data_IF_113538276161
#
_entry.id   IF_113538276161
#
_cell.length_a   1.000
_cell.length_b   1.000
_cell.length_c   1.000
_cell.angle_alpha   90.00
_cell.angle_beta   90.00
_cell.angle_gamma   90.00
#
_symmetry.space_group_name_H-M   'P 1'
#
loop_
_entity.id
_entity.type
_entity.pdbx_description
1 polymer ?
#
# COMPACT_ATOMS: atom_id res chain seq x y z
N UNK A 1 63.88 -32.06 -62.61
CA UNK A 1 62.48 -32.47 -62.85
C UNK A 1 61.63 -32.78 -61.63
N UNK A 2 60.59 -32.67 -61.08
CA UNK A 2 59.42 -32.93 -60.39
C UNK A 2 59.53 -32.18 -59.00
N UNK A 3 58.69 -31.81 -59.19
CA UNK A 3 57.36 -31.70 -58.60
C UNK A 3 56.72 -32.21 -57.68
N UNK A 4 55.91 -31.56 -56.31
CA UNK A 4 54.52 -32.02 -55.67
C UNK A 4 55.00 -32.19 -54.81
N UNK A 5 53.68 -32.23 -53.61
CA UNK A 5 52.98 -31.33 -53.25
C UNK A 5 52.68 -30.51 -51.82
N UNK A 6 51.61 -29.60 -51.99
CA UNK A 6 51.25 -29.47 -50.66
C UNK A 6 50.21 -30.28 -50.58
N UNK A 7 50.27 -30.72 -49.28
CA UNK A 7 49.28 -31.63 -48.47
C UNK A 7 48.46 -30.37 -47.60
N UNK A 8 47.78 -30.04 -48.51
CA UNK A 8 46.43 -29.10 -47.91
C UNK A 8 45.39 -29.93 -46.62
N UNK A 9 45.82 -28.94 -45.55
CA UNK A 9 44.82 -29.93 -44.13
C UNK A 9 43.40 -30.06 -44.71
N UNK A 10 43.12 -31.01 -44.20
CA UNK A 10 41.48 -31.47 -44.29
C UNK A 10 40.19 -30.39 -44.30
N UNK A 11 39.48 -30.00 -44.84
CA UNK A 11 38.05 -28.88 -44.31
C UNK A 11 37.51 -29.01 -43.38
N UNK A 12 37.61 -28.58 -42.37
CA UNK A 12 36.75 -28.43 -41.24
C UNK A 12 35.42 -28.79 -41.69
N UNK A 13 34.31 -30.05 -40.94
CA UNK A 13 33.40 -30.21 -40.70
C UNK A 13 32.52 -28.89 -40.61
N UNK A 14 31.26 -28.08 -41.74
CA UNK A 14 30.54 -27.53 -41.58
C UNK A 14 29.07 -27.44 -40.82
N UNK A 15 29.31 -27.83 -38.95
CA UNK A 15 28.66 -27.75 -38.22
C UNK A 15 26.81 -27.11 -38.85
N UNK A 16 26.18 -27.98 -38.68
CA UNK A 16 25.03 -27.36 -39.78
C UNK A 16 24.03 -26.60 -38.20
N UNK A 17 23.65 -25.47 -38.54
CA UNK A 17 22.98 -24.76 -37.87
C UNK A 17 21.11 -25.18 -38.06
N UNK A 18 21.21 -26.28 -38.24
CA UNK A 18 20.13 -26.94 -39.20
C UNK A 18 18.49 -27.17 -38.16
N UNK A 19 18.65 -27.26 -37.20
CA UNK A 19 17.07 -27.68 -36.59
C UNK A 19 17.13 -26.82 -34.92
N UNK A 20 18.01 -26.21 -34.18
CA UNK A 20 18.26 -25.55 -33.01
C UNK A 20 17.40 -24.31 -33.20
N UNK A 21 17.95 -23.14 -34.25
CA UNK A 21 17.64 -22.14 -34.52
C UNK A 21 16.27 -21.47 -34.36
N UNK A 22 15.37 -22.93 -35.37
CA UNK A 22 14.12 -22.13 -35.88
C UNK A 22 13.37 -22.67 -34.11
N UNK A 23 13.58 -23.47 -33.17
CA UNK A 23 12.99 -23.72 -32.28
C UNK A 23 13.34 -22.22 -31.38
N UNK A 24 14.57 -22.12 -30.86
CA UNK A 24 14.81 -20.95 -30.09
C UNK A 24 13.82 -19.44 -30.31
N UNK A 25 14.04 -19.25 -31.89
CA UNK A 25 13.43 -18.23 -32.75
C UNK A 25 11.90 -18.58 -32.09
N UNK A 26 11.01 -19.40 -32.03
CA UNK A 26 9.74 -19.66 -31.84
C UNK A 26 9.39 -19.27 -30.44
N UNK A 27 10.38 -19.69 -29.66
CA UNK A 27 10.38 -20.01 -27.97
C UNK A 27 10.24 -18.33 -28.19
N UNK A 28 11.35 -18.06 -28.49
CA UNK A 28 11.54 -16.47 -27.85
C UNK A 28 9.95 -15.68 -28.70
N UNK A 29 9.61 -15.39 -29.84
CA UNK A 29 8.12 -15.01 -29.55
C UNK A 29 7.34 -15.10 -29.01
N UNK A 30 7.28 -16.75 -28.51
CA UNK A 30 6.02 -16.75 -27.49
C UNK A 30 6.10 -16.10 -26.39
N UNK A 31 7.74 -15.84 -25.91
CA UNK A 31 8.02 -15.46 -24.85
C UNK A 31 7.42 -13.82 -24.40
N UNK A 32 7.57 -12.92 -25.83
CA UNK A 32 7.81 -12.14 -26.06
C UNK A 32 6.29 -11.53 -25.93
N UNK A 33 5.10 -12.19 -27.07
CA UNK A 33 4.29 -12.24 -27.03
C UNK A 33 3.22 -12.11 -25.71
N UNK A 34 3.44 -13.04 -24.51
CA UNK A 34 3.21 -13.09 -23.44
C UNK A 34 3.73 -12.54 -22.76
N UNK A 35 4.80 -11.64 -22.58
CA UNK A 35 5.35 -9.89 -21.94
C UNK A 35 4.44 -9.19 -22.62
N UNK A 36 4.40 -8.91 -24.09
CA UNK A 36 3.55 -8.15 -24.39
C UNK A 36 1.92 -8.06 -24.62
N UNK A 37 1.07 -9.33 -23.71
CA UNK A 37 -0.07 -9.81 -23.40
C UNK A 37 0.11 -9.22 -21.86
N UNK A 38 0.56 -9.79 -21.66
CA UNK A 38 0.80 -9.02 -19.49
C UNK A 38 1.01 -8.01 -19.82
N UNK A 39 1.91 -6.99 -20.09
CA UNK A 39 1.93 -5.77 -20.10
C UNK A 39 0.68 -4.81 -20.52
N UNK A 40 0.04 -5.72 -21.72
CA UNK A 40 -1.00 -4.62 -21.65
C UNK A 40 -2.34 -5.08 -20.88
N UNK A 41 -2.42 -6.21 -20.27
CA UNK A 41 -3.23 -6.78 -19.09
C UNK A 41 -3.06 -5.74 -17.89
N UNK A 42 -1.48 -5.58 -17.93
CA UNK A 42 -1.14 -4.78 -16.12
C UNK A 42 -1.74 -3.33 -16.66
N UNK A 43 -1.22 -2.43 -17.52
CA UNK A 43 -1.97 -1.08 -18.20
C UNK A 43 -3.19 -1.16 -17.71
N UNK A 44 -4.39 -1.83 -18.59
CA UNK A 44 -5.61 -1.81 -18.30
C UNK A 44 -6.07 -2.09 -16.77
N UNK A 45 -5.74 -2.75 -15.86
CA UNK A 45 -5.16 -2.82 -14.27
C UNK A 45 -5.19 -1.95 -13.48
N UNK A 46 -3.92 -1.24 -13.92
CA UNK A 46 -3.71 0.22 -13.03
C UNK A 46 -4.86 1.34 -13.99
N UNK A 47 -4.84 1.28 -14.74
CA UNK A 47 -6.17 2.58 -15.72
C UNK A 47 -7.78 2.17 -14.66
N UNK A 48 -8.03 0.73 -14.69
CA UNK A 48 -9.14 0.24 -13.32
C UNK A 48 -8.74 0.49 -11.84
N UNK A 49 -8.13 0.29 -11.08
CA UNK A 49 -7.26 0.96 -10.10
C UNK A 49 -7.03 2.62 -9.96
N UNK A 50 -6.90 3.24 -10.35
CA UNK A 50 -6.23 4.17 -10.83
C UNK A 50 -7.58 5.33 -9.77
N UNK A 51 -9.12 5.23 -10.78
CA UNK A 51 -9.88 6.12 -9.88
C UNK A 51 -10.00 5.35 -8.54
N UNK A 52 -9.90 4.55 -8.21
CA UNK A 52 -10.46 3.70 -6.91
C UNK A 52 -9.44 4.36 -6.03
N UNK A 53 -8.04 4.19 -6.01
CA UNK A 53 -6.78 4.99 -5.77
C UNK A 53 -7.18 6.74 -5.42
N UNK A 54 -7.49 7.06 -6.09
CA UNK A 54 -7.39 8.78 -6.44
C UNK A 54 -8.84 9.04 -5.08
N UNK A 55 -10.00 7.99 -5.47
CA UNK A 55 -11.26 8.40 -4.74
C UNK A 55 -11.00 7.81 -3.27
N UNK A 56 -10.56 6.96 -2.63
CA UNK A 56 -9.75 6.79 -1.90
C UNK A 56 -8.98 7.52 -0.83
N UNK A 57 -8.31 8.49 -1.84
CA UNK A 57 -7.26 9.50 -1.24
C UNK A 57 -8.24 11.10 -0.85
N UNK A 58 -9.24 11.05 -1.80
CA UNK A 58 -9.87 12.32 -1.57
C UNK A 58 -10.75 12.11 -0.57
N UNK A 59 -11.39 10.67 -0.24
CA UNK A 59 -12.31 10.27 1.03
C UNK A 59 -11.43 10.77 2.53
N UNK A 60 -9.92 9.52 2.45
CA UNK A 60 -9.11 9.82 3.41
C UNK A 60 -8.42 11.30 4.16
N UNK A 61 -8.12 12.20 2.67
CA UNK A 61 -7.71 13.21 3.08
C UNK A 61 -8.84 14.54 3.65
N UNK A 62 -9.83 14.60 2.87
CA UNK A 62 -10.94 15.62 3.73
C UNK A 62 -11.27 15.58 4.63
N UNK A 63 -10.77 14.30 4.95
CA UNK A 63 -11.51 14.31 6.58
C UNK A 63 -10.76 14.34 7.35
N UNK A 64 -9.78 13.78 7.21
CA UNK A 64 -8.50 14.26 7.99
C UNK A 64 -8.31 15.93 8.59
N UNK A 65 -8.38 16.17 7.38
CA UNK A 65 -8.78 17.91 7.82
C UNK A 65 -9.36 18.76 8.70
N UNK A 66 -11.12 17.88 8.27
CA UNK A 66 -12.36 18.24 9.52
C UNK A 66 -12.42 17.91 10.78
N UNK A 67 -11.56 16.94 11.01
CA UNK A 67 -11.37 16.15 12.20
C UNK A 67 -10.04 17.15 12.89
N UNK A 68 -9.50 16.82 12.03
CA UNK A 68 -8.21 17.96 13.07
C UNK A 68 -8.35 19.36 13.37
N UNK A 69 -9.15 20.25 12.38
CA UNK A 69 -9.60 21.40 12.78
C UNK A 69 -10.22 21.55 13.96
N UNK A 70 -11.38 20.48 13.78
CA UNK A 70 -12.14 20.27 15.18
C UNK A 70 -11.81 19.92 16.19
N UNK A 71 -10.67 19.09 16.05
CA UNK A 71 -9.96 18.71 17.56
C UNK A 71 -9.01 19.89 17.97
N UNK A 72 -8.63 20.43 17.61
CA UNK A 72 -8.14 21.73 18.28
C UNK A 72 -9.32 23.02 18.58
N UNK A 73 -10.87 22.51 18.44
CA UNK A 73 -11.88 22.97 19.34
C UNK A 73 -12.85 22.22 19.72
N UNK A 74 -12.23 21.61 21.06
CA UNK A 74 -13.28 20.35 21.17
C UNK A 74 -14.69 20.17 21.69
N UNK A 75 -14.84 21.79 21.90
CA UNK A 75 -16.47 22.03 22.14
C UNK A 75 -17.40 21.81 20.73
N UNK A 76 -16.35 21.87 19.66
CA UNK A 76 -17.26 21.73 18.31
C UNK A 76 -17.61 20.18 18.33
N UNK A 77 -16.90 19.30 18.73
CA UNK A 77 -17.08 17.97 18.17
C UNK A 77 -18.19 17.41 18.73
N UNK A 78 -19.13 17.06 18.05
CA UNK A 78 -20.52 16.11 17.95
C UNK A 78 -20.36 14.70 17.45
N UNK A 79 -21.10 13.76 18.11
CA UNK A 79 -21.37 12.35 17.36
C UNK A 79 -21.41 12.26 16.17
N UNK A 80 -22.35 13.39 15.63
CA UNK A 80 -22.40 12.98 14.00
C UNK A 80 -20.94 13.07 13.29
N UNK A 81 -19.95 13.98 13.83
CA UNK A 81 -18.13 14.01 13.00
C UNK A 81 -17.77 12.89 13.16
N UNK A 82 -17.96 12.29 14.28
CA UNK A 82 -17.23 10.51 14.57
C UNK A 82 -17.88 9.55 13.40
N UNK A 83 -19.37 9.42 13.03
CA UNK A 83 -20.03 8.66 12.34
C UNK A 83 -19.62 9.11 10.62
N UNK A 84 -19.94 10.40 10.08
CA UNK A 84 -19.31 11.23 9.02
C UNK A 84 -17.84 10.53 8.72
N UNK A 85 -16.61 10.67 9.89
CA UNK A 85 -15.50 10.18 9.79
C UNK A 85 -15.70 8.88 9.67
N UNK A 86 -16.00 8.17 10.37
CA UNK A 86 -15.86 6.11 10.17
C UNK A 86 -16.49 6.36 8.85
N UNK A 87 -17.90 6.43 8.28
CA UNK A 87 -17.75 6.52 6.87
C UNK A 87 -16.78 6.54 6.04
N UNK A 88 -16.50 7.97 6.03
CA UNK A 88 -15.79 8.01 5.16
C UNK A 88 -14.27 7.30 4.91
N UNK A 89 -13.96 6.96 5.99
CA UNK A 89 -12.90 6.06 6.04
C UNK A 89 -12.81 4.86 5.80
N UNK A 90 -14.30 3.98 5.83
CA UNK A 90 -14.78 2.56 5.67
C UNK A 90 -14.76 3.03 4.15
N UNK A 91 -14.99 3.83 4.01
CA UNK A 91 -15.53 3.79 2.06
C UNK A 91 -14.34 4.28 1.46
N UNK A 92 -13.13 4.78 2.23
CA UNK A 92 -11.81 5.12 1.86
C UNK A 92 -10.95 3.34 1.60
N UNK A 93 -11.59 2.68 2.52
CA UNK A 93 -11.17 1.33 2.85
C UNK A 93 -11.29 0.90 2.14
N UNK A 94 -12.33 0.75 1.14
CA UNK A 94 -13.09 0.04 0.33
C UNK A 94 -12.68 -0.21 -1.02
N UNK A 95 -12.32 1.65 -1.30
CA UNK A 95 -11.70 1.81 -2.27
C UNK A 95 -10.32 1.26 -3.25
N UNK A 96 -9.96 1.21 -1.78
CA UNK A 96 -8.26 0.84 -1.82
C UNK A 96 -8.13 -0.39 -1.74
N UNK A 97 -9.44 -1.39 -1.11
CA UNK A 97 -9.21 -2.43 -1.36
C UNK A 97 -10.01 -3.13 -2.68
N UNK A 98 -10.58 -2.45 -3.19
CA UNK A 98 -10.84 -2.44 -4.87
C UNK A 98 -10.06 -2.21 -5.58
N UNK A 99 -8.87 -1.28 -5.55
CA UNK A 99 -7.59 -1.10 -6.38
C UNK A 99 -7.15 -2.28 -6.40
N UNK A 100 -6.80 -2.73 -5.18
CA UNK A 100 -5.93 -3.81 -4.72
C UNK A 100 -6.01 -5.33 -5.44
N UNK A 101 -7.37 -5.35 -5.41
CA UNK A 101 -8.20 -6.46 -6.10
C UNK A 101 -8.08 -5.96 -7.89
N UNK A 102 -8.22 -5.07 -8.44
CA UNK A 102 -8.10 -4.83 -9.57
C UNK A 102 -6.55 -5.19 -10.17
N UNK A 103 -5.53 -4.64 -9.17
CA UNK A 103 -3.97 -5.06 -9.68
C UNK A 103 -3.42 -6.71 -8.46
N UNK A 104 -4.58 -7.27 -8.23
CA UNK A 104 -4.14 -8.37 -7.92
C UNK A 104 -3.07 -9.47 -8.66
N UNK A 105 -3.01 -9.49 -10.14
CA UNK A 105 -2.69 -10.35 -10.39
C UNK A 105 -1.22 -9.41 -11.34
N UNK A 106 -0.87 -8.51 -10.73
CA UNK A 106 0.08 -7.06 -11.30
C UNK A 106 0.63 -7.06 -10.12
N UNK A 107 0.20 -7.17 -8.68
CA UNK A 107 0.66 -6.75 -7.63
C UNK A 107 2.24 -8.10 -7.16
N UNK A 108 2.17 -9.69 -7.36
CA UNK A 108 3.27 -9.97 -7.23
C UNK A 108 4.47 -9.64 -8.32
N UNK A 109 4.22 -8.87 -9.54
CA UNK A 109 5.62 -8.92 -10.36
C UNK A 109 5.89 -7.21 -9.90
N UNK A 110 5.34 -6.68 -9.33
CA UNK A 110 5.87 -5.19 -9.27
C UNK A 110 7.46 -5.17 -8.56
N UNK A 111 7.19 -6.34 -7.32
CA UNK A 111 9.00 -6.23 -7.22
C UNK A 111 9.97 -6.10 -7.04
N UNK A 112 9.49 -7.07 -8.71
CA UNK A 112 10.51 -7.60 -9.28
C UNK A 112 11.18 -6.34 -10.40
N UNK A 113 9.78 -5.34 -10.33
CA UNK A 113 10.19 -4.53 -11.83
C UNK A 113 11.12 -3.23 -10.70
N UNK A 114 11.88 -3.57 -9.71
CA UNK A 114 13.10 -2.65 -9.46
C UNK A 114 14.04 -2.37 -9.90
N UNK A 115 14.49 -2.97 -11.46
CA UNK A 115 15.23 -2.59 -12.00
C UNK A 115 15.19 -1.41 -12.73
N UNK A 116 14.28 -1.26 -12.92
CA UNK A 116 13.78 0.34 -13.95
C UNK A 116 14.13 1.31 -13.14
N UNK A 117 15.02 2.25 -14.17
CA UNK A 117 15.97 3.28 -13.41
C UNK A 117 15.17 4.32 -12.90
N UNK A 118 13.58 4.77 -13.15
CA UNK A 118 13.33 6.18 -12.73
C UNK A 118 11.73 5.68 -11.87
N UNK A 119 11.39 5.05 -12.43
CA UNK A 119 10.40 4.18 -11.65
C UNK A 119 10.23 2.77 -10.76
N UNK A 120 11.09 2.32 -10.87
CA UNK A 120 11.27 0.58 -10.87
C UNK A 120 11.09 0.78 -9.02
N UNK A 121 11.93 1.53 -8.15
CA UNK A 121 11.93 1.77 -7.06
C UNK A 121 10.68 1.91 -6.35
N UNK A 122 9.90 3.12 -6.79
CA UNK A 122 8.74 3.13 -6.41
C UNK A 122 7.87 2.63 -6.33
N UNK A 123 7.85 1.20 -7.87
CA UNK A 123 6.58 0.06 -8.45
C UNK A 123 6.81 -0.82 -7.59
N UNK A 124 8.55 -1.33 -6.28
CA UNK A 124 8.53 -2.12 -5.99
C UNK A 124 8.23 -2.04 -4.59
N UNK A 125 7.77 -0.52 -4.35
CA UNK A 125 6.96 -0.16 -2.95
C UNK A 125 5.58 -0.24 -3.05
N UNK A 126 4.98 -0.11 -4.28
CA UNK A 126 3.73 0.09 -4.25
C UNK A 126 2.65 -0.94 -3.61
N UNK A 127 2.96 -1.69 -3.55
CA UNK A 127 2.52 -3.41 -3.05
C UNK A 127 1.85 -2.83 -1.71
N UNK A 128 2.69 -2.42 -0.60
CA UNK A 128 3.81 -2.31 0.40
C UNK A 128 2.58 -1.10 1.04
N UNK A 129 2.45 0.80 -0.15
CA UNK A 129 2.51 1.23 0.01
C UNK A 129 0.54 1.18 0.20
N UNK A 130 0.09 0.10 -0.44
CA UNK A 130 -1.34 -0.28 -0.62
C UNK A 130 -2.02 -0.83 0.53
N UNK A 131 -0.96 -1.63 0.68
CA UNK A 131 -1.38 -2.41 2.13
C UNK A 131 -1.21 -1.39 3.18
N UNK A 132 -0.46 -0.64 3.42
CA UNK A 132 -0.34 0.21 4.13
C UNK A 132 -1.54 1.51 4.32
N UNK A 133 -1.90 1.79 3.45
CA UNK A 133 -3.16 2.82 3.36
C UNK A 133 -4.62 2.59 3.35
N UNK A 134 -4.64 0.83 3.14
CA UNK A 134 -5.51 -0.25 3.66
C UNK A 134 -5.64 -0.13 5.62
N UNK A 135 -4.65 -0.66 5.96
CA UNK A 135 -4.63 -0.77 6.91
C UNK A 135 -5.05 0.41 8.06
N UNK A 136 -4.21 1.50 7.51
CA UNK A 136 -4.38 3.68 8.04
C UNK A 136 -5.96 3.33 8.12
N UNK A 137 -6.47 3.17 6.89
CA UNK A 137 -7.88 3.88 6.84
C UNK A 137 -9.14 2.72 7.69
N UNK A 138 -8.68 1.40 7.83
CA UNK A 138 -9.26 0.76 9.22
C UNK A 138 -9.03 1.24 10.12
N UNK A 139 -7.76 1.71 10.62
CA UNK A 139 -7.59 1.81 11.74
C UNK A 139 -8.20 3.49 12.02
N UNK A 140 -8.02 4.10 11.63
CA UNK A 140 -8.93 5.78 11.37
C UNK A 140 -10.63 5.34 11.76
N UNK A 141 -10.96 4.46 10.83
CA UNK A 141 -12.37 3.87 10.78
C UNK A 141 -12.22 3.42 12.61
N UNK A 142 -11.76 2.47 12.95
CA UNK A 142 -12.13 2.17 14.39
C UNK A 142 -11.53 3.10 15.57
N UNK A 143 -10.88 3.68 15.24
CA UNK A 143 -10.70 5.19 16.01
C UNK A 143 -12.23 6.11 16.06
N UNK A 144 -12.34 6.34 15.06
CA UNK A 144 -13.43 7.31 14.73
C UNK A 144 -14.92 6.35 15.29
N UNK A 145 -14.86 5.26 15.19
CA UNK A 145 -15.92 4.21 16.11
C UNK A 145 -15.92 4.20 17.54
N UNK A 146 -14.76 3.96 18.00
CA UNK A 146 -14.70 4.18 19.52
C UNK A 146 -14.38 5.79 20.18
N UNK A 147 -14.05 6.44 19.55
CA UNK A 147 -14.80 7.81 19.83
C UNK A 147 -16.07 8.57 19.86
N UNK A 148 -16.69 7.72 19.15
CA UNK A 148 -18.19 8.04 18.56
C UNK A 148 -19.12 7.16 20.08
N UNK A 149 -18.49 5.98 20.43
CA UNK A 149 -18.52 5.49 21.81
C UNK A 149 -18.14 6.11 23.02
N UNK A 150 -16.98 7.01 23.15
CA UNK A 150 -16.83 7.58 24.28
C UNK A 150 -17.74 8.54 23.96
N UNK A 151 -18.05 9.34 23.06
CA UNK A 151 -18.20 10.67 22.86
C UNK A 151 -20.14 10.78 22.98
N UNK A 152 -20.93 9.26 23.12
CA UNK A 152 -22.45 8.66 23.64
C UNK A 152 -22.37 8.55 25.06
N UNK A 153 -21.15 7.77 25.94
CA UNK A 153 -20.66 7.77 27.33
C UNK A 153 -20.77 9.38 27.56
N UNK A 154 -19.66 10.35 27.31
CA UNK A 154 -19.72 11.74 27.92
C UNK A 154 -20.70 12.53 27.62
N UNK A 155 -21.80 12.27 26.66
CA UNK A 155 -22.89 12.89 26.84
C UNK A 155 -24.37 12.72 27.23
N UNK A 156 -24.07 11.14 28.34
CA UNK A 156 -24.75 11.23 29.64
C UNK A 156 -24.44 11.28 30.62
N UNK A 157 -23.20 12.15 30.83
CA UNK A 157 -22.40 12.41 31.80
C UNK A 157 -21.57 11.21 32.74
N UNK A 158 -21.75 10.21 31.96
CA UNK A 158 -20.75 8.97 32.50
C UNK A 158 -19.31 9.23 33.00
N UNK A 159 -18.85 8.43 33.89
CA UNK A 159 -17.84 9.00 34.95
C UNK A 159 -15.94 8.70 33.47
N UNK A 160 -15.46 9.22 33.57
CA UNK A 160 -14.22 9.38 32.24
C UNK A 160 -13.95 7.95 32.41
N UNK A 161 -13.97 7.54 33.58
CA UNK A 161 -13.58 5.69 33.16
C UNK A 161 -14.52 4.96 32.32
N UNK A 162 -15.48 4.74 32.36
CA UNK A 162 -16.97 4.21 31.78
C UNK A 162 -16.72 5.04 30.38
N UNK A 163 -16.67 6.46 29.83
CA UNK A 163 -16.03 6.99 28.70
C UNK A 163 -15.25 6.56 27.87
N UNK A 164 -14.16 5.58 28.65
CA UNK A 164 -12.68 5.45 27.83
C UNK A 164 -13.06 4.13 27.96
N UNK A 165 -13.29 3.50 28.50
CA UNK A 165 -13.95 1.90 28.16
C UNK A 165 -15.05 1.59 27.23
N UNK A 166 -15.89 2.35 27.04
CA UNK A 166 -16.60 2.12 25.87
C UNK A 166 -15.96 1.92 24.59
N UNK A 167 -14.79 2.84 24.34
CA UNK A 167 -14.12 3.07 22.96
C UNK A 167 -12.80 1.86 23.32
N UNK A 168 -12.60 1.31 24.39
CA UNK A 168 -11.19 0.48 24.23
C UNK A 168 -11.12 -0.84 23.26
N UNK A 169 -12.62 -1.50 23.08
CA UNK A 169 -12.33 -2.20 21.76
C UNK A 169 -11.79 -2.18 20.42
N UNK A 170 -12.42 -1.21 20.24
CA UNK A 170 -11.94 -0.26 18.77
C UNK A 170 -10.71 0.63 18.97
N UNK A 171 -10.03 0.95 19.89
CA UNK A 171 -8.57 1.17 20.43
C UNK A 171 -7.78 0.57 20.01
N UNK A 172 -8.50 -0.77 20.35
CA UNK A 172 -7.20 -2.17 20.36
C UNK A 172 -7.45 -2.62 18.90
N UNK A 173 -8.36 -2.54 18.32
CA UNK A 173 -8.11 -2.87 16.90
C UNK A 173 -7.62 -1.90 16.20
N UNK A 174 -7.92 -0.77 16.26
CA UNK A 174 -7.23 0.38 15.59
C UNK A 174 -5.63 0.45 15.97
N UNK A 175 -5.48 -0.04 16.87
CA UNK A 175 -3.19 -0.72 17.19
C UNK A 175 -3.35 -1.82 16.84
N UNK A 176 -3.91 -2.53 16.63
CA UNK A 176 -3.73 -3.71 15.79
C UNK A 176 -3.35 -3.46 14.35
N UNK A 177 -4.34 -2.53 13.49
CA UNK A 177 -4.00 -2.05 12.73
C UNK A 177 -3.24 -1.45 12.26
N UNK A 178 -2.86 -0.35 13.04
CA UNK A 178 -1.54 0.44 12.98
C UNK A 178 -0.16 -0.44 12.60
N UNK A 179 -0.17 -1.46 13.75
CA UNK A 179 1.29 -2.33 13.96
C UNK A 179 1.27 -2.99 12.32
N UNK A 180 -0.30 -3.36 11.94
CA UNK A 180 0.43 -3.82 10.16
C UNK A 180 0.64 -2.99 9.38
N UNK A 181 0.48 -1.42 9.36
CA UNK A 181 0.43 -0.37 8.88
C UNK A 181 2.15 -0.22 8.45
N UNK A 182 3.01 -0.34 9.88
CA UNK A 182 4.21 0.07 10.38
C UNK A 182 4.82 -1.22 9.43
N UNK A 183 4.35 -2.55 9.94
CA UNK A 183 4.88 -3.73 9.22
C UNK A 183 5.40 -3.43 7.71
N UNK A 184 4.04 -2.78 6.86
CA UNK A 184 4.61 -2.56 5.73
C UNK A 184 5.38 -1.70 5.75
N UNK A 185 4.93 -0.73 5.94
CA UNK A 185 6.00 0.55 6.20
C UNK A 185 7.86 0.15 6.01
N UNK A 186 7.93 -0.58 7.55
CA UNK A 186 8.78 -1.00 7.05
C UNK A 186 9.75 -2.07 5.92
N UNK A 187 8.87 -2.48 5.35
CA UNK A 187 9.34 -3.13 4.01
C UNK A 187 10.06 -1.84 2.89
N UNK A 188 9.83 -0.56 3.00
CA UNK A 188 9.63 0.19 2.37
C UNK A 188 10.87 1.54 2.76
N UNK A 189 11.72 1.04 1.72
CA UNK A 189 13.30 2.12 1.80
C UNK A 189 13.03 3.38 1.56
N UNK A 190 12.95 4.19 1.83
CA UNK A 190 12.42 5.75 1.71
C UNK A 190 13.83 6.47 0.97
N UNK A 191 14.64 5.58 1.24
CA UNK A 191 16.00 6.45 0.32
C UNK A 191 16.23 5.70 -1.31
N UNK A 192 15.39 4.89 -1.30
CA UNK A 192 15.13 4.32 -2.95
C UNK A 192 14.31 4.65 -3.61
N UNK A 193 13.24 5.39 -2.47
CA UNK A 193 11.89 6.07 -3.92
C UNK A 193 12.66 7.41 -4.76
N UNK A 194 12.57 7.36 -6.06
CA UNK A 194 12.99 8.29 -6.98
C UNK A 194 11.90 9.08 -7.04
N UNK A 195 10.10 9.07 -6.52
CA UNK A 195 9.29 10.21 -6.54
C UNK A 195 9.58 11.19 -5.34
N UNK A 196 9.91 12.49 -5.07
CA UNK A 196 9.65 13.13 -4.06
C UNK A 196 8.75 12.95 -3.44
N UNK A 197 7.73 13.02 -3.93
CA UNK A 197 6.21 13.59 -3.17
C UNK A 197 6.08 12.11 -1.72
N UNK A 198 6.65 11.18 -2.82
CA UNK A 198 6.48 10.15 -1.72
C UNK A 198 7.37 9.51 -0.66
N UNK A 199 8.60 10.34 -0.57
CA UNK A 199 9.46 10.12 -0.28
C UNK A 199 8.60 11.17 1.47
N UNK A 200 8.46 12.33 1.01
CA UNK A 200 7.73 13.63 1.12
C UNK A 200 6.27 12.90 2.68
N UNK A 201 5.25 12.07 1.71
CA UNK A 201 4.27 11.68 2.24
C UNK A 201 4.85 10.73 3.26
N UNK A 202 5.33 9.80 3.02
CA UNK A 202 6.14 8.95 3.87
C UNK A 202 6.81 9.52 5.17
N UNK A 203 7.43 10.42 4.87
CA UNK A 203 7.88 11.30 6.60
C UNK A 203 7.04 11.66 6.97
N UNK A 204 5.49 12.55 6.55
CA UNK A 204 4.94 12.89 7.15
C UNK A 204 3.94 12.23 7.92
N UNK A 205 3.52 10.31 7.00
CA UNK A 205 3.29 9.68 7.91
C UNK A 205 3.95 8.75 8.97
N UNK A 206 5.18 8.62 8.93
CA UNK A 206 6.11 8.06 9.76
C UNK A 206 5.72 9.08 11.53
N UNK A 207 6.14 10.32 11.05
CA UNK A 207 5.27 11.05 11.95
C UNK A 207 4.25 11.24 12.82
N UNK A 208 3.22 11.33 12.25
CA UNK A 208 1.78 10.96 12.38
C UNK A 208 1.25 9.44 13.25
N UNK A 209 1.80 8.34 12.51
CA UNK A 209 1.73 7.23 13.15
C UNK A 209 2.27 6.56 14.12
N UNK A 210 3.69 7.23 14.34
CA UNK A 210 4.13 7.65 15.58
C UNK A 210 3.03 8.51 16.65
N UNK A 211 2.70 9.60 16.52
CA UNK A 211 2.04 10.28 17.49
C UNK A 211 0.60 9.74 18.05
N UNK A 212 0.33 9.36 16.48
CA UNK A 212 -1.20 8.72 16.90
C UNK A 212 -0.89 6.90 17.77
N UNK A 213 -0.26 6.09 17.64
CA UNK A 213 0.27 5.29 18.40
C UNK A 213 0.48 5.46 19.79
N UNK A 214 1.05 6.16 20.05
CA UNK A 214 1.16 7.23 21.54
C UNK A 214 0.00 7.23 22.09
N UNK A 215 -0.76 8.09 21.63
CA UNK A 215 -2.10 8.80 21.68
C UNK A 215 -2.65 7.60 22.10
N UNK A 216 -3.33 6.34 21.20
CA UNK A 216 -4.08 5.29 21.59
C UNK A 216 -3.76 4.21 22.85
N UNK A 217 -2.83 4.54 22.87
CA UNK A 217 -1.73 3.11 23.65
C UNK A 217 -1.93 4.25 25.13
N UNK A 218 -1.56 5.43 25.35
CA UNK A 218 -2.58 6.63 26.23
C UNK A 218 -3.64 5.76 26.68
N UNK A 219 -4.27 6.14 26.12
CA UNK A 219 -5.98 5.63 26.56
C UNK A 219 -6.54 4.52 26.75
N UNK A 220 -5.77 3.71 26.27
CA UNK A 220 -5.99 1.93 26.43
C UNK A 220 -4.97 1.85 28.19
N UNK A 221 -4.29 2.31 28.57
CA UNK A 221 -3.57 2.10 29.04
C UNK A 221 -4.85 3.01 30.74
N UNK A 222 -4.84 3.75 30.35
CA UNK A 222 -5.57 4.68 31.20
C UNK A 222 -7.15 3.88 31.17
N UNK A 223 -7.69 3.03 30.18
CA UNK A 223 -8.54 2.24 30.46
C UNK A 223 -8.37 1.05 31.53
N UNK A 224 -7.19 0.80 31.44
CA UNK A 224 -6.74 -0.54 32.32
C UNK A 224 -6.24 -0.01 33.90
N UNK A 225 -5.65 1.02 33.66
CA UNK A 225 -5.37 1.40 34.81
C UNK A 225 -6.13 1.84 36.39
N UNK A 226 -7.44 1.90 35.66
CA UNK A 226 -8.96 2.52 36.65
C UNK A 226 -9.48 1.40 37.10
N UNK A 227 -8.86 0.30 36.79
CA UNK A 227 -9.72 -1.00 37.21
C UNK A 227 -9.86 -1.76 38.30
#
# INVERSE_FOLDING_TARGET
MSYNYYGGAPPEPRRGCGLGCGFWLGLLLILLLGAAGYGYYAYLSFQRAYPHLQAGYDLSSSETITITNKLNNPQSLQVQDFDQASQNFSKANQEFEAAKNELRFVTPVLPYLGWLPTYGPDLAAAPHMLNMATSLTAAATSVSEGGKQMANEAGKGSPLKTVIAAGANQLDAARNQLNLAQAERDQIDPNKLYTPELRDALTKYDSAAKSFKDQVQKLLDIAKSGG
#
